data_IF_571534598021
#
_entry.id   IF_571534598021
#
_cell.length_a   1.000
_cell.length_b   1.000
_cell.length_c   1.000
_cell.angle_alpha   90.00
_cell.angle_beta   90.00
_cell.angle_gamma   90.00
#
_symmetry.space_group_name_H-M   'P 1'
#
loop_
_entity.id
_entity.type
_entity.pdbx_description
1 polymer ?
#
# COMPACT_ATOMS: atom_id res chain seq x y z
N UNK A 1 -55.57 32.07 1.17
CA UNK A 1 -55.23 30.56 0.79
C UNK A 1 -53.68 30.69 0.01
N UNK A 2 -53.02 30.54 1.64
CA UNK A 2 -51.52 30.29 1.06
C UNK A 2 -50.90 28.79 0.91
N UNK A 3 -50.52 28.19 -0.25
CA UNK A 3 -49.50 27.14 -0.51
C UNK A 3 -48.76 27.17 -0.20
N UNK A 4 -48.38 26.10 0.83
CA UNK A 4 -46.60 25.97 0.94
C UNK A 4 -46.25 24.70 0.47
N UNK A 5 -45.31 25.01 -0.69
CA UNK A 5 -44.28 24.08 -1.28
C UNK A 5 -43.17 23.54 -0.65
N UNK A 6 -43.44 22.42 0.06
CA UNK A 6 -41.93 21.79 -0.24
C UNK A 6 -41.12 21.42 -0.55
N UNK A 7 -40.22 21.57 -0.99
CA UNK A 7 -39.06 21.39 -1.86
C UNK A 7 -38.00 19.77 -1.24
N UNK A 8 -38.15 18.90 -1.42
CA UNK A 8 -37.36 17.92 -1.01
C UNK A 8 -35.79 17.67 -1.79
N UNK A 9 -34.88 18.03 -0.96
CA UNK A 9 -33.43 17.87 -1.58
C UNK A 9 -32.70 16.92 -1.50
N UNK A 10 -33.20 15.65 -2.39
CA UNK A 10 -32.78 14.13 -2.55
C UNK A 10 -30.76 14.33 -2.75
N UNK A 11 -30.22 14.67 -1.92
CA UNK A 11 -28.84 14.39 -1.76
C UNK A 11 -28.68 12.74 -1.90
N UNK A 12 -28.42 12.48 -3.12
CA UNK A 12 -27.82 10.94 -3.71
C UNK A 12 -26.45 11.26 -3.27
N UNK A 13 -26.03 9.92 -2.09
CA UNK A 13 -24.55 9.89 -2.22
C UNK A 13 -24.47 8.33 -3.07
N UNK A 14 -23.48 9.27 -3.80
CA UNK A 14 -23.00 8.50 -4.72
C UNK A 14 -21.83 7.43 -3.90
N UNK A 15 -21.49 6.26 -3.68
CA UNK A 15 -20.80 5.93 -3.12
C UNK A 15 -19.95 5.21 -4.24
N UNK A 16 -19.10 5.91 -4.17
CA UNK A 16 -17.31 5.01 -5.24
C UNK A 16 -16.90 4.05 -4.76
N UNK A 17 -17.47 2.31 -5.71
CA UNK A 17 -16.92 1.12 -5.68
C UNK A 17 -15.34 1.28 -5.35
N UNK A 18 -15.37 1.72 -4.37
CA UNK A 18 -13.80 1.91 -3.70
C UNK A 18 -13.10 0.32 -3.65
N UNK A 19 -11.62 -0.18 -4.31
CA UNK A 19 -11.21 -1.26 -4.12
C UNK A 19 -11.24 -1.80 -2.34
N UNK A 20 -11.54 -2.68 -2.60
CA UNK A 20 -11.90 -3.67 -1.33
C UNK A 20 -10.18 -3.21 -0.46
N UNK A 21 -9.81 -2.29 0.12
CA UNK A 21 -8.77 -2.71 1.09
C UNK A 21 -8.43 -3.97 1.86
N UNK A 22 -7.52 -4.75 1.28
CA UNK A 22 -6.94 -5.97 1.79
C UNK A 22 -7.18 -5.76 3.81
N UNK A 23 -7.98 -6.25 4.14
CA UNK A 23 -8.21 -6.53 5.42
C UNK A 23 -6.50 -7.21 6.46
N UNK A 24 -6.21 -7.14 7.41
CA UNK A 24 -5.59 -8.21 8.11
C UNK A 24 -5.42 -9.47 8.21
N UNK A 25 -4.90 -10.30 7.60
CA UNK A 25 -5.27 -12.06 7.69
C UNK A 25 -6.04 -12.21 6.64
N UNK A 26 -6.97 -11.41 5.71
CA UNK A 26 -7.60 -12.28 4.82
C UNK A 26 -6.93 -13.33 4.23
N UNK A 27 -7.79 -14.29 3.73
CA UNK A 27 -7.46 -15.62 2.91
C UNK A 27 -6.89 -14.66 1.39
N UNK A 28 -6.24 -15.78 1.04
CA UNK A 28 -5.76 -15.54 -1.08
C UNK A 28 -6.92 -15.00 -1.61
N UNK A 29 -6.68 -13.73 -1.79
CA UNK A 29 -8.18 -13.00 -2.89
C UNK A 29 -7.28 -13.03 -4.23
N UNK A 30 -8.42 -12.54 -5.38
CA UNK A 30 -7.68 -12.20 -6.44
C UNK A 30 -7.33 -10.85 -6.46
N UNK A 31 -6.16 -11.09 -7.39
CA UNK A 31 -5.25 -9.35 -7.29
C UNK A 31 -6.66 -8.51 -7.66
N UNK A 32 -6.34 -7.43 -7.18
CA UNK A 32 -7.50 -5.73 -7.86
C UNK A 32 -6.80 -5.50 -8.96
N UNK A 33 -7.37 -4.81 -9.99
CA UNK A 33 -6.64 -4.63 -11.00
C UNK A 33 -6.49 -2.71 -11.15
N UNK A 34 -5.11 -2.66 -10.33
CA UNK A 34 -4.61 -1.23 -9.75
C UNK A 34 -3.83 -0.30 -11.37
N UNK A 35 -3.82 1.15 -10.92
CA UNK A 35 -3.39 2.03 -11.77
C UNK A 35 -2.35 3.48 -11.43
N UNK A 36 -1.59 3.07 -11.25
CA UNK A 36 -0.73 4.47 -11.18
C UNK A 36 -0.94 5.72 -12.22
N UNK A 37 -1.30 7.01 -12.08
CA UNK A 37 -1.38 8.04 -12.63
C UNK A 37 -0.24 8.26 -13.96
N UNK A 38 -0.64 8.37 -14.74
CA UNK A 38 0.22 9.11 -15.74
C UNK A 38 0.60 10.47 -14.98
N UNK A 39 0.83 11.44 -14.22
CA UNK A 39 1.51 12.24 -13.57
C UNK A 39 1.93 11.91 -11.96
N UNK A 40 2.17 10.84 -11.69
CA UNK A 40 2.56 10.26 -10.66
C UNK A 40 3.95 10.44 -10.38
N UNK A 41 4.34 10.95 -9.71
CA UNK A 41 6.24 11.71 -9.23
C UNK A 41 6.87 9.92 -8.65
N UNK A 42 7.93 9.70 -9.20
CA UNK A 42 8.55 8.31 -9.02
C UNK A 42 9.94 9.11 -7.72
N UNK A 43 9.89 8.76 -6.53
CA UNK A 43 10.14 9.06 -5.53
C UNK A 43 11.85 8.36 -5.25
N UNK A 44 11.62 6.80 -5.52
CA UNK A 44 12.55 6.16 -5.53
C UNK A 44 12.84 4.90 -6.37
N UNK A 45 13.75 4.22 -6.54
CA UNK A 45 14.06 3.47 -7.44
C UNK A 45 14.90 2.46 -6.95
N UNK A 46 14.70 0.97 -7.08
CA UNK A 46 16.18 -0.01 -6.76
C UNK A 46 15.73 -1.11 -8.30
N UNK A 47 16.68 -1.96 -8.35
CA UNK A 47 17.01 -2.72 -9.34
C UNK A 47 18.13 -3.39 -8.84
N UNK A 48 18.29 -4.74 -9.56
CA UNK A 48 19.26 -5.65 -9.25
C UNK A 48 18.62 -7.49 -9.50
N UNK A 49 19.49 -8.30 -9.05
CA UNK A 49 19.19 -9.57 -9.21
C UNK A 49 19.16 -10.50 -7.84
N UNK A 50 18.69 -11.16 -7.60
CA UNK A 50 18.34 -12.21 -6.77
C UNK A 50 18.53 -13.96 -7.07
N UNK A 51 19.36 -14.60 -6.19
CA UNK A 51 19.64 -16.19 -6.15
C UNK A 51 19.53 -16.42 -5.42
N UNK A 52 18.18 -17.74 -5.67
CA UNK A 52 18.70 -19.36 -4.64
C UNK A 52 19.34 -20.05 -5.42
N UNK A 53 19.95 -21.18 -4.71
CA UNK A 53 20.08 -21.59 -5.43
C UNK A 53 19.40 -22.78 -6.23
N UNK A 54 18.59 -22.40 -6.65
CA UNK A 54 17.20 -23.52 -7.54
C UNK A 54 16.61 -22.33 -8.78
N UNK A 55 17.05 -20.72 -8.76
CA UNK A 55 16.68 -19.82 -9.77
C UNK A 55 17.31 -18.72 -9.25
N UNK A 56 17.16 -18.06 -10.59
CA UNK A 56 18.19 -16.28 -10.66
C UNK A 56 16.70 -15.59 -11.22
N UNK A 57 16.64 -14.35 -10.72
CA UNK A 57 15.64 -13.33 -11.04
C UNK A 57 15.96 -12.00 -11.14
N UNK A 58 16.03 -11.02 -11.86
CA UNK A 58 15.92 -9.55 -11.86
C UNK A 58 14.94 -9.46 -11.11
N UNK A 59 14.80 -8.16 -10.72
CA UNK A 59 13.96 -7.38 -10.31
C UNK A 59 13.76 -5.83 -10.25
N UNK A 60 12.68 -5.39 -10.71
CA UNK A 60 12.62 -3.65 -10.26
C UNK A 60 11.66 -3.37 -9.02
N UNK A 61 12.25 -2.41 -8.29
CA UNK A 61 11.33 -2.13 -7.74
C UNK A 61 11.22 -0.28 -7.24
N UNK A 62 9.79 0.71 -7.53
CA UNK A 62 9.99 1.80 -7.67
C UNK A 62 8.48 2.55 -6.98
N UNK A 63 9.08 3.71 -6.13
CA UNK A 63 7.84 3.86 -4.91
C UNK A 63 7.28 5.39 -5.82
N UNK A 64 6.17 5.28 -6.41
CA UNK A 64 5.47 6.76 -6.76
C UNK A 64 4.99 7.41 -5.59
N UNK A 65 4.60 8.94 -6.16
CA UNK A 65 3.77 9.49 -5.15
C UNK A 65 2.91 10.04 -6.32
N UNK A 66 1.40 9.41 -5.80
CA UNK A 66 0.42 9.61 -6.70
C UNK A 66 -0.62 10.42 -6.31
N UNK A 67 -1.21 11.28 -7.72
CA UNK A 67 -2.18 12.27 -6.89
C UNK A 67 -3.54 11.48 -7.08
N UNK A 68 -3.16 10.76 -7.69
CA UNK A 68 -5.33 10.05 -8.15
C UNK A 68 -4.72 8.32 -6.93
N UNK A 69 -4.05 8.06 -6.28
CA UNK A 69 -4.29 7.08 -5.15
C UNK A 69 -5.70 7.04 -4.42
N UNK A 70 -5.71 5.83 -4.44
CA UNK A 70 -7.28 5.33 -3.75
C UNK A 70 -7.13 6.03 -2.47
N UNK A 71 -6.46 5.88 -1.47
CA UNK A 71 -6.74 6.03 -0.18
C UNK A 71 -6.40 8.04 -0.11
N UNK A 72 -5.23 8.18 -0.67
CA UNK A 72 -5.14 10.04 -0.59
C UNK A 72 -4.58 10.30 -1.55
N UNK A 73 -4.98 11.49 -1.77
CA UNK A 73 -3.99 12.71 -2.86
C UNK A 73 -2.35 12.41 -2.57
N UNK A 74 -1.82 12.03 -3.22
CA UNK A 74 -0.03 12.00 -3.05
C UNK A 74 0.28 11.26 -2.30
N UNK A 75 -0.36 9.71 -1.86
CA UNK A 75 0.12 8.66 -1.34
C UNK A 75 1.13 7.98 -1.91
N UNK A 76 1.70 6.92 -1.30
CA UNK A 76 2.58 6.03 -2.28
C UNK A 76 2.41 4.98 -2.71
N UNK A 77 2.18 4.63 -4.26
CA UNK A 77 2.28 3.24 -4.46
C UNK A 77 3.84 2.47 -5.04
N UNK A 78 3.69 1.25 -4.42
CA UNK A 78 4.97 0.14 -4.93
C UNK A 78 4.55 -0.34 -5.75
N UNK A 79 5.67 -0.34 -7.33
CA UNK A 79 5.57 -0.83 -8.66
C UNK A 79 6.62 -1.56 -8.71
N UNK A 80 6.34 -3.05 -8.54
CA UNK A 80 7.63 -4.60 -8.76
C UNK A 80 7.27 -5.09 -9.76
N UNK A 81 8.31 -5.15 -10.22
CA UNK A 81 8.73 -6.37 -11.74
C UNK A 81 9.52 -7.11 -11.19
N UNK A 82 9.42 -8.81 -11.31
CA UNK A 82 10.33 -9.92 -11.41
C UNK A 82 10.62 -10.45 -12.50
N UNK A 83 11.41 -10.47 -13.09
CA UNK A 83 12.08 -11.07 -14.54
C UNK A 83 12.39 -12.50 -14.02
N UNK A 84 12.13 -13.92 -14.15
CA UNK A 84 13.03 -14.91 -14.14
C UNK A 84 14.12 -14.90 -15.34
N UNK A 85 15.64 -15.51 -14.88
CA UNK A 85 16.21 -14.90 -15.79
C UNK A 85 17.07 -17.14 -16.15
N UNK A 86 16.85 -17.73 -15.10
CA UNK A 86 17.40 -19.02 -15.48
C UNK A 86 17.24 -19.81 -13.74
N UNK A 87 16.99 -21.27 -14.14
CA UNK A 87 16.87 -22.30 -12.92
C UNK A 87 15.52 -22.53 -13.47
N UNK A 88 14.50 -22.69 -11.58
CA UNK A 88 13.18 -23.36 -11.95
C UNK A 88 12.40 -22.13 -11.52
N UNK A 89 11.36 -22.54 -11.70
CA UNK A 89 10.20 -21.15 -11.97
C UNK A 89 10.07 -20.72 -10.62
N UNK A 90 9.45 -19.22 -10.32
CA UNK A 90 9.67 -18.94 -9.60
C UNK A 90 7.45 -18.46 -8.92
N UNK A 91 7.59 -19.11 -7.62
CA UNK A 91 5.87 -19.50 -7.83
C UNK A 91 5.16 -18.36 -6.21
N UNK A 92 6.74 -17.70 -5.94
CA UNK A 92 5.62 -16.46 -5.08
C UNK A 92 6.87 -15.20 -5.04
N UNK A 93 5.82 -13.92 -5.09
CA UNK A 93 7.11 -12.73 -4.55
C UNK A 93 6.37 -12.23 -3.39
N UNK A 94 7.12 -11.60 -2.58
CA UNK A 94 6.81 -11.03 -1.19
C UNK A 94 7.34 -9.57 -0.98
N UNK A 95 6.62 -8.82 -0.82
CA UNK A 95 6.88 -7.50 -0.30
C UNK A 95 6.92 -7.21 1.39
N UNK A 96 7.93 -6.51 2.35
CA UNK A 96 7.81 -6.42 3.49
C UNK A 96 8.48 -5.43 4.23
N UNK A 97 7.52 -5.07 5.32
CA UNK A 97 7.54 -3.50 6.11
C UNK A 97 6.37 -3.18 5.28
N UNK A 98 5.32 -3.30 5.65
CA UNK A 98 3.75 -2.89 5.23
C UNK A 98 2.89 -2.72 6.15
N UNK A 99 3.41 -2.85 7.40
CA UNK A 99 2.62 -2.74 8.58
C UNK A 99 1.75 -1.91 9.54
N UNK A 100 1.20 -1.48 9.83
CA UNK A 100 -0.01 0.02 10.31
C UNK A 100 -0.40 1.20 9.16
N UNK A 101 -0.46 0.73 7.84
CA UNK A 101 -0.78 1.25 6.73
C UNK A 101 -1.77 0.75 6.15
N UNK A 102 -2.90 1.46 5.90
CA UNK A 102 -3.88 0.66 5.46
C UNK A 102 -3.02 0.24 3.49
N UNK A 103 -3.76 -0.83 3.25
CA UNK A 103 -2.76 -1.41 1.71
C UNK A 103 -4.18 -1.65 0.91
N UNK A 104 -4.02 -2.03 -0.21
CA UNK A 104 -4.61 -2.09 -1.70
C UNK A 104 -3.73 -2.95 -2.55
N UNK A 105 -3.95 -4.32 -2.61
CA UNK A 105 -2.52 -5.12 -3.09
C UNK A 105 -3.49 -5.76 -4.59
N UNK A 106 -2.50 -5.97 -5.88
CA UNK A 106 -2.93 -5.82 -7.28
C UNK A 106 -1.75 -6.19 -8.08
N UNK A 107 -2.79 -5.62 -9.69
CA UNK A 107 -1.53 -5.72 -10.43
C UNK A 107 -1.52 -4.64 -11.02
N UNK A 108 -0.68 -3.89 -12.07
CA UNK A 108 -1.01 -3.09 -13.22
C UNK A 108 -0.35 -3.55 -14.30
N UNK A 109 -1.45 -3.59 -15.23
CA UNK A 109 -1.20 -4.08 -16.83
C UNK A 109 -1.10 -2.88 -17.60
N UNK A 110 -1.76 -1.48 -17.17
CA UNK A 110 -1.34 -0.49 -17.80
C UNK A 110 0.26 0.07 -17.72
N UNK A 111 0.76 -0.18 -16.69
CA UNK A 111 2.17 0.58 -17.10
C UNK A 111 2.13 1.98 -16.01
N UNK A 112 3.21 2.32 -15.91
CA UNK A 112 3.94 3.30 -15.18
C UNK A 112 4.19 4.42 -16.31
N UNK A 113 4.06 5.92 -15.34
CA UNK A 113 4.23 7.21 -16.20
C UNK A 113 5.70 6.72 -17.10
N UNK A 114 5.84 7.44 -17.99
CA UNK A 114 7.39 7.47 -18.93
C UNK A 114 8.43 7.23 -18.37
N UNK A 115 8.93 6.38 -18.83
CA UNK A 115 10.24 6.34 -18.23
C UNK A 115 10.84 4.83 -16.74
N UNK A 116 9.13 4.46 -16.13
CA UNK A 116 9.46 3.45 -15.79
C UNK A 116 9.29 2.16 -16.50
N UNK A 117 8.89 0.93 -15.39
CA UNK A 117 9.12 -0.30 -16.25
C UNK A 117 8.01 -0.90 -16.95
N UNK A 118 8.42 -1.39 -18.33
CA UNK A 118 7.12 -1.69 -18.88
C UNK A 118 6.34 -3.35 -18.10
N UNK A 119 5.22 -3.72 -18.11
CA UNK A 119 4.65 -4.66 -17.67
C UNK A 119 5.29 -6.04 -18.47
N UNK A 120 5.42 -7.02 -17.56
CA UNK A 120 5.36 -8.43 -18.53
C UNK A 120 4.07 -9.32 -18.87
N UNK A 121 3.98 -10.02 -18.41
CA UNK A 121 2.94 -10.91 -18.62
C UNK A 121 2.08 -11.80 -17.97
N UNK A 122 2.94 -12.16 -16.84
CA UNK A 122 2.63 -13.40 -16.00
C UNK A 122 1.78 -12.63 -14.77
N UNK A 123 0.69 -13.28 -14.86
CA UNK A 123 -0.43 -12.55 -13.55
C UNK A 123 -0.35 -13.81 -12.65
N UNK A 124 -0.31 -12.95 -11.48
CA UNK A 124 -0.27 -13.77 -9.95
C UNK A 124 -1.72 -14.31 -9.70
N UNK A 125 -1.88 -15.67 -9.61
CA UNK A 125 -2.94 -16.11 -9.24
C UNK A 125 -3.69 -15.91 -7.88
N UNK A 126 -3.46 -15.40 -6.83
CA UNK A 126 -3.85 -14.68 -5.55
C UNK A 126 -2.72 -13.84 -5.10
N UNK A 127 -3.07 -12.52 -4.39
CA UNK A 127 -3.36 -11.73 -3.75
C UNK A 127 -3.23 -12.05 -2.23
N UNK A 128 -2.37 -12.08 -0.82
CA UNK A 128 -2.00 -12.17 0.28
C UNK A 128 -1.68 -11.07 1.30
N UNK A 129 -2.44 -10.33 2.23
CA UNK A 129 -1.54 -9.57 3.32
C UNK A 129 -1.74 -10.51 4.70
N UNK A 130 -0.18 -10.92 4.87
CA UNK A 130 0.06 -11.41 6.00
C UNK A 130 -1.30 -10.90 7.49
N UNK A 131 -1.43 -11.72 8.51
CA UNK A 131 -2.26 -11.38 9.30
C UNK A 131 -1.68 -10.54 10.30
N UNK A 132 -0.05 -9.94 10.08
CA UNK A 132 0.40 -9.21 11.29
C UNK A 132 0.68 -7.19 10.22
N UNK A 133 -0.10 -7.25 9.01
CA UNK A 133 0.10 -6.14 7.55
C UNK A 133 1.41 -6.19 7.45
N UNK A 134 1.85 -7.26 7.66
CA UNK A 134 3.53 -6.66 7.33
C UNK A 134 4.31 -7.17 6.15
N UNK A 135 3.50 -8.17 5.73
CA UNK A 135 4.11 -9.07 4.05
C UNK A 135 2.76 -9.03 2.80
N UNK A 136 3.00 -8.32 2.32
CA UNK A 136 2.33 -8.56 0.85
C UNK A 136 2.86 -9.90 0.03
N UNK A 137 1.89 -10.77 -0.16
CA UNK A 137 2.03 -11.77 -1.06
C UNK A 137 1.60 -11.63 -2.09
N UNK A 138 2.20 -12.14 -3.69
CA UNK A 138 1.75 -12.32 -4.87
C UNK A 138 2.00 -13.95 -4.90
N UNK A 139 1.18 -15.11 -5.28
CA UNK A 139 1.20 -16.34 -5.15
C UNK A 139 1.36 -16.34 -6.84
N UNK A 140 2.23 -17.00 -7.29
CA UNK A 140 1.88 -17.76 -8.61
C UNK A 140 1.54 -18.97 -8.95
N UNK A 141 1.57 -19.98 -7.87
CA UNK A 141 1.56 -21.55 -7.76
C UNK A 141 -0.33 -21.77 -8.20
N UNK A 142 -0.63 -20.82 -9.50
CA UNK A 142 -1.95 -21.63 -9.78
C UNK A 142 -2.42 -22.87 -10.29
N UNK A 143 -3.39 -23.33 -10.96
CA UNK A 143 -4.12 -24.15 -11.61
C UNK A 143 -2.87 -25.06 -11.76
N UNK A 144 -2.20 -26.05 -11.81
CA UNK A 144 -1.23 -26.53 -12.22
C UNK A 144 0.61 -26.18 -12.98
N UNK A 145 0.48 -24.99 -11.91
CA UNK A 145 1.45 -24.70 -12.26
C UNK A 145 1.78 -22.95 -13.62
N UNK A 146 0.09 -22.67 -14.26
CA UNK A 146 0.01 -21.96 -15.35
C UNK A 146 0.43 -20.41 -14.93
N UNK A 147 0.32 -20.22 -14.28
CA UNK A 147 0.61 -18.73 -13.25
C UNK A 147 2.31 -18.56 -12.78
N UNK A 148 2.93 -19.83 -12.71
CA UNK A 148 4.85 -19.72 -12.47
C UNK A 148 5.46 -18.51 -13.35
N UNK A 149 6.41 -17.72 -12.68
CA UNK A 149 7.42 -17.08 -13.58
C UNK A 149 8.32 -18.01 -14.16
N UNK A 150 8.21 -18.78 -15.59
CA UNK A 150 9.02 -19.40 -16.00
C UNK A 150 10.51 -18.50 -16.24
N UNK A 151 11.76 -19.29 -16.27
CA UNK A 151 12.69 -18.83 -17.02
C UNK A 151 12.88 -18.24 -18.37
N UNK A 152 12.69 -16.86 -18.20
CA UNK A 152 12.88 -15.47 -19.55
C UNK A 152 11.54 -15.21 -19.62
N UNK A 153 10.45 -15.36 -18.58
CA UNK A 153 9.28 -14.76 -18.19
C UNK A 153 9.26 -13.41 -17.43
N UNK A 154 8.13 -12.83 -17.13
CA UNK A 154 8.21 -11.30 -16.66
C UNK A 154 7.05 -11.57 -15.69
N UNK A 155 6.63 -11.01 -14.39
CA UNK A 155 5.37 -10.55 -14.21
C UNK A 155 4.87 -9.55 -14.94
N UNK A 156 3.40 -9.35 -14.51
CA UNK A 156 3.05 -8.27 -14.87
C UNK A 156 3.50 -7.29 -13.94
N UNK A 157 3.20 -5.72 -13.65
CA UNK A 157 3.82 -4.92 -12.04
C UNK A 157 2.88 -5.47 -11.31
N UNK A 158 3.48 -5.33 -10.49
CA UNK A 158 2.79 -5.90 -8.83
C UNK A 158 3.01 -4.74 -8.37
N UNK A 159 1.82 -3.83 -7.74
CA UNK A 159 1.18 -2.94 -7.26
C UNK A 159 0.62 -2.91 -6.07
N UNK A 160 1.43 -1.58 -4.91
CA UNK A 160 1.27 -2.20 -3.46
C UNK A 160 0.24 -0.52 -3.42
N UNK A 161 -0.87 0.17 -3.95
CA UNK A 161 -1.34 0.99 -2.49
C UNK A 161 -1.61 1.20 -1.49
N UNK A 162 -1.17 2.38 -0.85
CA UNK A 162 -1.08 2.50 0.53
C UNK A 162 -1.60 4.00 0.56
N UNK A 163 -1.82 3.99 2.15
CA UNK A 163 -2.28 5.88 2.75
C UNK A 163 -1.40 6.71 3.44
N UNK A 164 -0.07 5.97 3.02
CA UNK A 164 1.23 6.23 3.34
C UNK A 164 2.15 7.42 2.87
N UNK A 165 2.73 8.53 3.04
CA UNK A 165 3.63 9.61 1.95
C UNK A 165 4.76 9.35 2.30
N UNK A 166 5.38 8.56 3.00
CA UNK A 166 6.53 8.05 3.14
C UNK A 166 7.71 6.79 3.29
N UNK A 167 8.51 6.67 2.48
CA UNK A 167 8.67 4.67 2.57
C UNK A 167 9.92 4.38 3.15
N UNK A 168 10.75 3.79 3.77
CA UNK A 168 11.73 3.55 4.68
C UNK A 168 12.02 2.30 3.82
N UNK A 169 13.48 1.87 4.47
CA UNK A 169 14.05 0.62 4.28
C UNK A 169 13.05 -0.96 4.59
N UNK A 170 12.69 -1.60 3.35
CA UNK A 170 12.14 -2.88 3.38
C UNK A 170 13.00 -4.04 2.98
N UNK A 171 11.95 -5.14 2.52
CA UNK A 171 12.78 -6.18 1.87
C UNK A 171 11.86 -7.13 0.96
N UNK A 172 12.38 -7.12 -0.44
CA UNK A 172 11.78 -8.08 -1.40
C UNK A 172 12.13 -9.20 -1.54
N UNK A 173 11.60 -10.11 -1.48
CA UNK A 173 11.53 -11.42 -1.92
C UNK A 173 10.69 -12.33 -3.08
N UNK A 174 11.83 -13.35 -4.03
CA UNK A 174 11.19 -14.02 -4.67
C UNK A 174 11.29 -16.09 -4.04
N UNK A 175 10.46 -16.37 -4.08
CA UNK A 175 10.57 -17.77 -3.85
C UNK A 175 10.21 -18.96 -4.57
N UNK A 176 10.85 -19.60 -4.75
CA UNK A 176 10.40 -21.14 -5.22
C UNK A 176 10.26 -22.45 -3.80
N UNK A 177 11.13 -23.50 -3.55
CA UNK A 177 11.97 -24.40 -2.94
C UNK A 177 12.22 -23.58 -2.34
N UNK A 178 13.23 -22.27 -2.22
CA UNK A 178 14.48 -21.74 -1.82
C UNK A 178 14.07 -20.26 -1.89
N UNK A 179 13.89 -19.42 -0.65
CA UNK A 179 13.77 -18.09 -0.91
C UNK A 179 15.11 -17.51 -1.34
N UNK A 180 14.85 -16.31 -2.29
CA UNK A 180 16.02 -15.30 -2.55
C UNK A 180 15.34 -14.11 -2.35
N UNK A 181 16.08 -13.20 -0.94
CA UNK A 181 15.88 -11.28 -0.67
C UNK A 181 16.65 -10.71 -1.31
N UNK A 182 16.26 -9.31 -1.38
CA UNK A 182 17.05 -8.39 -1.40
C UNK A 182 16.46 -7.04 -0.45
N UNK A 183 17.49 -6.39 0.11
CA UNK A 183 17.11 -5.02 0.30
C UNK A 183 16.59 -4.27 -0.42
N UNK A 184 14.87 -3.49 -0.17
CA UNK A 184 14.12 -2.93 -0.63
C UNK A 184 13.58 -1.70 -0.01
N UNK A 185 12.32 -1.38 -0.29
CA UNK A 185 11.32 -0.38 0.50
C UNK A 185 10.31 -0.85 1.21
N UNK A 186 9.70 -0.15 2.04
CA UNK A 186 8.57 -0.48 2.84
C UNK A 186 7.71 0.50 3.58
N UNK A 187 6.92 0.95 4.34
CA UNK A 187 5.80 2.11 4.42
C UNK A 187 6.69 2.75 5.49
N UNK A 188 6.94 4.02 5.17
CA UNK A 188 7.51 4.90 6.52
C UNK A 188 5.75 5.47 7.15
N UNK A 189 5.37 4.72 8.25
CA UNK A 189 4.50 5.53 8.94
C UNK A 189 5.47 6.32 9.87
N UNK A 190 5.23 7.67 9.99
CA UNK A 190 5.18 8.52 10.58
C UNK A 190 4.83 8.71 11.70
N UNK A 191 4.81 8.92 13.39
CA UNK A 191 4.72 8.85 14.32
C UNK A 191 3.55 9.67 14.07
N UNK A 192 2.01 9.50 13.61
CA UNK A 192 1.23 10.25 13.88
C UNK A 192 1.19 10.79 14.94
N UNK A 193 1.37 12.04 15.75
CA UNK A 193 1.07 12.72 17.16
C UNK A 193 -0.10 12.23 17.53
N UNK A 194 0.11 11.65 18.42
CA UNK A 194 -1.45 10.87 18.86
C UNK A 194 -2.34 12.59 18.82
N UNK A 195 -3.69 11.95 18.63
CA UNK A 195 -4.71 13.45 18.64
C UNK A 195 -4.93 13.61 20.67
N UNK A 196 -4.90 12.46 20.99
CA UNK A 196 -4.86 12.19 22.61
C UNK A 196 -3.92 13.42 22.55
N UNK A 197 -2.75 13.91 22.87
CA UNK A 197 -1.87 14.70 23.18
C UNK A 197 -2.27 15.68 23.24
N UNK A 198 -3.22 16.46 22.08
CA UNK A 198 -4.11 17.57 21.93
C UNK A 198 -5.01 18.05 23.19
N UNK A 199 -5.74 17.13 22.82
CA UNK A 199 -7.06 17.39 24.03
C UNK A 199 -6.18 17.04 25.77
N UNK A 200 -5.50 16.95 26.16
CA UNK A 200 -4.45 16.47 27.38
C UNK A 200 -4.15 18.11 27.75
N UNK A 201 -3.31 18.94 26.73
CA UNK A 201 -3.23 20.07 27.07
C UNK A 201 -3.93 20.99 26.77
N UNK A 202 -4.84 20.78 26.21
CA UNK A 202 -6.31 21.52 26.19
C UNK A 202 -7.08 21.47 26.95
N UNK A 203 -6.80 20.32 27.74
CA UNK A 203 -7.74 20.14 28.95
C UNK A 203 -7.00 20.21 29.96
N UNK A 204 -5.52 20.38 30.47
CA UNK A 204 -5.21 20.23 31.40
C UNK A 204 -5.03 22.54 31.52
N UNK A 205 -4.85 22.69 30.36
CA UNK A 205 -4.97 24.02 30.34
C UNK A 205 -6.16 25.68 30.79
N UNK A 206 -7.13 25.00 30.56
CA UNK A 206 -8.72 25.10 30.92
C UNK A 206 -8.80 24.50 32.86
N UNK A 207 -8.48 23.35 32.78
CA UNK A 207 -8.51 23.50 34.30
C UNK A 207 -7.80 24.07 35.46
N UNK A 208 -6.45 24.05 34.77
CA UNK A 208 -5.85 25.18 35.80
C UNK A 208 -5.81 26.83 35.90
N UNK A 209 -6.21 27.37 34.49
CA UNK A 209 -7.41 28.80 34.26
C UNK A 209 -8.24 29.02 35.31
N UNK A 210 -9.08 27.73 35.45
CA UNK A 210 -10.66 27.89 35.96
C UNK A 210 -10.32 27.91 37.48
N UNK A 211 -9.58 27.01 37.94
CA UNK A 211 -8.70 26.85 39.43
C UNK A 211 -8.18 28.42 39.75
N UNK A 212 -6.82 28.75 39.04
CA UNK A 212 -6.71 30.18 39.17
C UNK A 212 -7.74 31.36 39.17
N UNK A 213 -8.57 31.26 38.42
CA UNK A 213 -9.36 32.18 38.17
C UNK A 213 -10.75 32.54 39.86
N UNK A 214 -11.01 31.40 40.13
CA UNK A 214 -12.03 30.65 41.13
C UNK A 214 -11.08 31.40 42.85
N UNK A 215 -9.85 31.29 42.73
CA UNK A 215 -9.18 31.80 44.35
C UNK A 215 -8.88 33.50 44.18
N UNK A 216 -9.17 34.31 42.97
CA UNK A 216 -8.90 35.60 43.05
C UNK A 216 -10.29 36.32 43.82
N UNK A 217 -11.54 35.80 43.92
CA UNK A 217 -13.07 35.99 44.42
C UNK A 217 -13.11 35.77 45.99
N UNK A 218 -11.82 35.19 46.20
CA UNK A 218 -12.01 35.07 48.35
C UNK A 218 -11.06 35.84 49.24
N UNK A 219 -11.02 36.89 48.22
CA UNK A 219 -9.26 37.78 49.21
C UNK A 219 -10.37 39.19 49.03
N UNK A 220 -11.60 39.43 49.19
CA UNK A 220 -12.30 40.91 49.11
C UNK A 220 -13.09 40.64 50.22
N UNK A 221 -12.66 40.40 51.74
CA UNK A 221 -13.59 41.13 52.60
C UNK A 221 -12.91 41.52 53.89
#
# INVERSE_FOLDING_TARGET
>A
MIKTVISLIAVGLAANAFGAAVADGTAAASPSALTVSSSAKLLVSTSGSMSSGTFTANYIENVYSDPTNEFCAGCLDWIIRVSDTGGDAIEAVKASNFGGALVDIGVNTNGVPAGGPSAGTVNPFTVDLSASGNVVTWDFTGTGGANEIYSGDTSVLLEIETNVKTYVPGYLNADDDLPAGVAAYGVGVGSVPEPMSLGLIGGGLAVLGVAGLRRRSRTGR
#
